data_IF_014659833399
#
_entry.id   IF_014659833399
#
_cell.length_a   1.000
_cell.length_b   1.000
_cell.length_c   1.000
_cell.angle_alpha   90.00
_cell.angle_beta   90.00
_cell.angle_gamma   90.00
#
_symmetry.space_group_name_H-M   'P 1'
#
loop_
_entity.id
_entity.type
_entity.pdbx_description
1 polymer ?
#
# COMPACT_ATOMS: atom_id res chain seq x y z
N UNK A 1 -1.40 27.58 -28.33
CA UNK A 1 -0.68 26.53 -28.99
C UNK A 1 0.82 26.77 -28.44
N UNK A 2 1.43 25.38 -28.23
CA UNK A 2 0.83 24.22 -27.67
C UNK A 2 1.10 24.22 -26.20
N UNK A 3 -0.28 22.83 -25.49
CA UNK A 3 -0.58 22.76 -24.55
C UNK A 3 0.52 21.39 -24.04
N UNK A 4 1.44 21.65 -23.20
CA UNK A 4 1.75 20.37 -22.60
C UNK A 4 0.65 19.18 -21.98
N UNK A 5 0.31 18.01 -22.96
CA UNK A 5 -0.51 17.33 -22.53
C UNK A 5 0.72 16.49 -22.10
N UNK A 6 0.60 16.05 -20.46
CA UNK A 6 1.47 14.88 -19.94
C UNK A 6 1.33 13.47 -20.58
N UNK A 7 2.39 12.93 -21.38
CA UNK A 7 2.50 11.06 -21.79
C UNK A 7 1.16 11.04 -20.47
N UNK A 8 0.25 10.75 -20.27
CA UNK A 8 -0.68 9.41 -19.86
C UNK A 8 -0.44 8.01 -20.74
N UNK A 9 0.74 7.53 -20.12
CA UNK A 9 1.35 6.31 -20.58
C UNK A 9 1.70 5.29 -19.52
N UNK A 10 0.35 4.31 -18.85
CA UNK A 10 0.77 2.66 -18.42
C UNK A 10 -0.41 2.40 -17.70
N UNK A 11 -1.41 3.13 -17.60
CA UNK A 11 -2.47 2.34 -16.21
C UNK A 11 -3.16 1.48 -17.55
N UNK A 12 -3.52 1.77 -18.59
CA UNK A 12 -4.17 1.18 -19.65
C UNK A 12 -3.79 0.29 -20.46
N UNK A 13 -3.05 -0.73 -20.18
CA UNK A 13 -2.97 -1.75 -20.92
C UNK A 13 -3.09 -3.47 -20.19
N UNK A 14 -3.85 -3.50 -19.01
CA UNK A 14 -4.46 -4.70 -18.09
C UNK A 14 -5.91 -5.71 -18.88
N UNK A 15 -6.42 -4.46 -20.02
CA UNK A 15 -7.45 -5.68 -20.67
C UNK A 15 -6.53 -5.80 -21.95
N UNK A 16 -6.49 -7.10 -22.18
CA UNK A 16 -7.03 -8.22 -23.05
C UNK A 16 -7.24 -9.19 -22.79
N UNK A 17 -8.64 -9.94 -23.18
CA UNK A 17 -9.15 -11.34 -22.53
C UNK A 17 -8.60 -11.81 -23.49
N UNK A 18 -8.48 -13.43 -24.11
CA UNK A 18 -8.59 -14.15 -24.65
C UNK A 18 -9.33 -15.55 -24.19
N UNK A 19 -10.35 -15.88 -24.10
CA UNK A 19 -11.23 -16.80 -24.03
C UNK A 19 -10.78 -17.92 -24.13
N UNK A 20 -11.61 -18.87 -23.51
CA UNK A 20 -11.45 -20.64 -23.67
C UNK A 20 -10.56 -21.55 -23.67
N UNK A 21 -11.05 -22.45 -22.46
CA UNK A 21 -10.08 -23.75 -22.17
C UNK A 21 -10.85 -24.15 -20.81
N UNK A 22 -12.01 -25.30 -20.70
CA UNK A 22 -12.14 -25.72 -19.71
C UNK A 22 -10.99 -26.47 -19.20
N UNK A 23 -10.66 -26.80 -17.67
CA UNK A 23 -10.38 -27.97 -16.69
C UNK A 23 -10.78 -27.95 -15.22
N UNK A 24 -10.28 -28.92 -15.05
CA UNK A 24 -11.72 -29.19 -13.62
C UNK A 24 -10.50 -29.19 -12.66
N UNK A 25 -11.26 -28.53 -11.29
CA UNK A 25 -10.64 -28.49 -9.74
C UNK A 25 -10.34 -30.37 -9.12
N UNK A 26 -9.19 -30.82 -8.98
CA UNK A 26 -9.55 -29.97 -7.25
C UNK A 26 -8.37 -29.86 -6.42
N UNK A 27 -8.55 -29.00 -5.14
CA UNK A 27 -7.50 -28.96 -4.15
C UNK A 27 -7.33 -27.36 -3.57
N UNK A 28 -7.75 -27.00 -2.39
CA UNK A 28 -7.43 -26.21 -1.40
C UNK A 28 -6.13 -25.11 -1.54
N UNK A 29 -6.92 -23.77 -1.64
CA UNK A 29 -6.01 -22.62 -0.88
C UNK A 29 -4.89 -21.75 -1.76
N UNK A 30 -4.65 -21.36 -3.21
CA UNK A 30 -3.91 -21.28 -3.94
C UNK A 30 -4.56 -19.63 -4.79
N UNK A 31 -5.38 -19.34 -4.44
CA UNK A 31 -6.15 -18.23 -5.50
C UNK A 31 -5.89 -16.97 -5.68
N UNK A 32 -5.32 -16.77 -4.73
CA UNK A 32 -5.20 -15.03 -4.49
C UNK A 32 -3.79 -15.09 -5.22
N UNK A 33 -2.92 -15.82 -5.65
CA UNK A 33 -1.66 -15.02 -6.23
C UNK A 33 -2.04 -15.90 -7.80
N UNK A 34 -2.74 -15.63 -8.85
CA UNK A 34 -2.95 -16.02 -10.20
C UNK A 34 -3.08 -14.41 -10.37
N UNK A 35 -3.63 -13.39 -9.96
CA UNK A 35 -3.78 -11.72 -10.40
C UNK A 35 -2.17 -11.12 -10.39
N UNK A 36 -1.28 -11.77 -9.55
CA UNK A 36 0.05 -11.31 -9.74
C UNK A 36 1.10 -12.10 -10.56
N UNK A 37 0.15 -13.31 -11.03
CA UNK A 37 1.22 -13.59 -11.66
C UNK A 37 1.15 -14.01 -13.32
N UNK A 38 0.90 -13.19 -13.75
CA UNK A 38 1.47 -12.65 -15.02
C UNK A 38 2.52 -11.68 -15.06
N UNK A 39 3.66 -12.35 -15.53
CA UNK A 39 4.80 -11.98 -15.81
C UNK A 39 4.37 -10.78 -16.95
N UNK A 40 4.56 -9.55 -17.01
CA UNK A 40 5.19 -8.38 -17.34
C UNK A 40 6.27 -8.46 -17.39
N UNK A 41 7.16 -9.80 -17.59
CA UNK A 41 8.45 -9.97 -17.89
C UNK A 41 9.00 -7.97 -18.46
N UNK A 42 8.78 -6.38 -17.74
CA UNK A 42 9.53 -5.55 -18.25
C UNK A 42 10.90 -5.98 -16.86
N UNK A 43 12.19 -5.61 -18.23
CA UNK A 43 13.07 -6.07 -17.00
C UNK A 43 13.32 -5.23 -15.70
N UNK A 44 13.02 -5.56 -14.83
CA UNK A 44 12.99 -4.09 -13.86
C UNK A 44 14.21 -3.28 -13.57
N UNK A 45 15.77 -3.75 -14.33
CA UNK A 45 16.58 -2.86 -14.93
C UNK A 45 16.14 -1.98 -15.10
N UNK A 46 14.67 -1.69 -15.91
CA UNK A 46 14.22 -0.58 -16.87
C UNK A 46 14.09 0.45 -15.72
N UNK A 47 13.57 0.06 -14.65
CA UNK A 47 13.02 1.04 -13.39
C UNK A 47 13.70 1.92 -12.41
N UNK A 48 15.34 0.75 -12.51
CA UNK A 48 16.53 1.15 -12.00
C UNK A 48 16.80 2.14 -12.90
N UNK A 49 17.13 1.80 -14.06
CA UNK A 49 17.87 2.88 -15.19
C UNK A 49 17.05 4.28 -15.09
N UNK A 50 16.02 4.49 -15.15
CA UNK A 50 14.99 5.28 -15.19
C UNK A 50 15.04 6.08 -13.41
N UNK A 51 15.03 5.89 -12.62
CA UNK A 51 15.72 5.94 -11.37
C UNK A 51 16.71 6.46 -11.34
N UNK A 52 18.21 5.94 -11.88
CA UNK A 52 19.09 6.81 -11.90
C UNK A 52 19.19 8.05 -12.83
N UNK A 53 18.77 7.59 -13.78
CA UNK A 53 19.04 8.64 -14.75
C UNK A 53 18.39 10.11 -14.64
N UNK A 54 16.88 10.13 -13.42
CA UNK A 54 16.06 11.01 -13.05
C UNK A 54 17.06 11.56 -11.64
N UNK A 55 17.78 10.57 -10.89
CA UNK A 55 18.53 11.55 -9.86
C UNK A 55 19.63 11.94 -10.60
N UNK A 56 20.37 11.41 -11.76
CA UNK A 56 21.10 12.28 -12.22
C UNK A 56 20.72 13.87 -13.02
N UNK A 57 19.26 13.97 -13.61
CA UNK A 57 19.00 15.13 -13.70
C UNK A 57 18.09 15.83 -12.42
N UNK A 58 18.35 15.28 -11.31
CA UNK A 58 18.13 15.87 -10.17
C UNK A 58 18.81 16.84 -9.49
N UNK A 59 20.10 15.95 -9.79
CA UNK A 59 21.71 16.77 -9.27
C UNK A 59 21.96 17.93 -10.30
N UNK A 60 21.82 17.50 -12.04
CA UNK A 60 21.88 18.92 -12.69
C UNK A 60 21.17 20.39 -12.01
N UNK A 61 19.72 19.93 -12.27
CA UNK A 61 18.68 20.98 -11.85
C UNK A 61 19.02 21.64 -10.09
N UNK A 62 19.43 20.80 -9.45
CA UNK A 62 20.13 21.28 -8.03
C UNK A 62 21.19 22.20 -8.63
N UNK A 63 22.11 22.11 -9.04
CA UNK A 63 23.70 22.82 -9.41
C UNK A 63 22.83 24.15 -10.04
N UNK A 64 21.82 24.09 -11.02
CA UNK A 64 21.40 25.12 -11.91
C UNK A 64 20.52 25.75 -10.60
N UNK A 65 20.46 25.63 -9.70
CA UNK A 65 20.18 26.77 -8.51
C UNK A 65 18.24 27.82 -8.51
N UNK A 66 18.07 26.99 -9.65
CA UNK A 66 16.61 28.55 -10.17
C UNK A 66 15.22 27.10 -9.71
N UNK A 67 14.83 25.87 -9.89
CA UNK A 67 14.04 25.25 -9.92
C UNK A 67 13.10 24.95 -8.39
N UNK A 68 12.15 25.21 -8.33
CA UNK A 68 11.20 25.51 -7.07
C UNK A 68 11.22 24.05 -6.13
N UNK A 69 11.73 24.23 -4.93
CA UNK A 69 11.36 23.09 -4.17
C UNK A 69 10.52 22.24 -3.96
N UNK A 70 9.51 22.40 -4.23
CA UNK A 70 8.36 21.35 -4.85
C UNK A 70 8.58 20.35 -5.70
N UNK A 71 9.47 20.83 -6.91
CA UNK A 71 9.53 20.18 -8.00
C UNK A 71 10.75 19.69 -8.04
N UNK A 72 11.33 20.18 -6.92
CA UNK A 72 13.21 19.19 -6.94
C UNK A 72 12.22 17.67 -6.07
N UNK A 73 11.72 18.02 -4.85
CA UNK A 73 11.26 16.86 -3.84
C UNK A 73 10.28 15.96 -4.61
N UNK A 74 9.52 16.13 -5.64
CA UNK A 74 8.31 15.79 -6.37
C UNK A 74 9.02 14.75 -6.99
N UNK A 75 10.32 15.38 -7.76
CA UNK A 75 11.19 14.31 -8.74
C UNK A 75 12.10 13.74 -8.07
N UNK A 76 12.52 14.16 -6.84
CA UNK A 76 13.42 12.67 -6.01
C UNK A 76 12.66 11.88 -5.57
N UNK A 77 10.88 11.96 -4.96
CA UNK A 77 10.33 11.19 -4.61
C UNK A 77 9.71 10.07 -5.58
N UNK A 78 9.72 10.80 -7.20
CA UNK A 78 9.44 10.05 -8.54
C UNK A 78 10.92 8.84 -8.22
N UNK A 79 12.58 9.28 -8.06
CA UNK A 79 13.03 8.62 -8.77
C UNK A 79 13.72 7.62 -7.07
N UNK A 80 13.49 7.53 -6.05
CA UNK A 80 12.76 7.33 -5.07
C UNK A 80 12.23 5.46 -5.30
N UNK A 81 10.82 6.25 -5.76
CA UNK A 81 10.04 5.01 -6.20
C UNK A 81 10.33 4.15 -7.41
N UNK A 82 10.86 4.93 -8.42
CA UNK A 82 11.62 3.88 -9.60
C UNK A 82 12.43 2.65 -8.88
N UNK A 83 13.37 3.65 -8.07
CA UNK A 83 14.84 2.86 -7.80
C UNK A 83 14.02 1.28 -6.37
N UNK A 84 13.42 1.96 -5.85
CA UNK A 84 12.82 0.59 -4.81
C UNK A 84 11.89 -0.02 -5.11
N UNK A 85 11.45 0.04 -6.69
CA UNK A 85 10.33 -1.34 -7.06
C UNK A 85 11.39 -2.22 -7.63
N UNK A 86 12.56 -1.44 -7.96
CA UNK A 86 13.22 -2.62 -8.43
C UNK A 86 13.73 -3.87 -7.30
N UNK A 87 14.29 -3.23 -6.06
CA UNK A 87 14.39 -3.82 -4.56
C UNK A 87 13.35 -4.90 -3.89
N UNK A 88 11.85 -4.00 -4.25
CA UNK A 88 10.73 -4.85 -3.69
C UNK A 88 10.91 -6.01 -4.86
N UNK A 89 10.74 -6.17 -5.99
CA UNK A 89 10.60 -6.72 -6.59
C UNK A 89 11.45 -8.03 -6.36
N UNK A 90 12.67 -7.95 -5.92
CA UNK A 90 13.41 -9.36 -5.56
C UNK A 90 13.12 -9.39 -4.36
N UNK A 91 12.73 -9.14 -3.42
CA UNK A 91 12.37 -9.37 -2.27
C UNK A 91 11.19 -10.79 -2.46
N UNK A 92 10.21 -9.90 -3.60
CA UNK A 92 9.42 -10.77 -4.06
C UNK A 92 9.71 -12.29 -4.62
N UNK A 93 10.58 -11.94 -5.56
CA UNK A 93 10.74 -12.92 -6.90
C UNK A 93 11.91 -14.07 -5.87
N UNK A 94 11.98 -13.68 -4.73
CA UNK A 94 12.72 -14.66 -3.93
C UNK A 94 12.19 -15.02 -2.52
N UNK A 95 10.98 -14.89 -2.69
CA UNK A 95 9.86 -14.80 -1.49
C UNK A 95 10.47 -15.16 -0.17
N UNK A 96 11.05 -13.66 0.11
CA UNK A 96 10.82 -12.68 1.20
C UNK A 96 12.58 -13.39 2.15
N UNK A 97 13.32 -13.70 2.07
CA UNK A 97 14.03 -14.84 2.42
C UNK A 97 14.59 -14.72 3.86
N UNK A 98 14.36 -15.71 4.86
CA UNK A 98 14.29 -15.48 6.20
C UNK A 98 15.22 -14.50 7.06
N UNK A 99 16.19 -15.06 6.32
CA UNK A 99 17.84 -14.07 7.59
C UNK A 99 17.60 -12.93 6.82
N UNK A 100 17.38 -12.22 5.60
CA UNK A 100 18.11 -10.90 5.11
C UNK A 100 16.60 -10.17 4.90
N UNK A 101 15.50 -10.67 5.00
CA UNK A 101 13.87 -9.63 4.13
C UNK A 101 13.91 -8.57 5.50
N UNK A 102 13.72 -9.36 6.89
CA UNK A 102 13.48 -8.12 7.69
C UNK A 102 14.10 -7.14 7.53
N UNK A 103 15.60 -7.08 7.35
CA UNK A 103 16.38 -6.02 7.58
C UNK A 103 15.95 -4.80 6.31
N UNK A 104 16.33 -5.75 4.96
CA UNK A 104 15.83 -5.35 3.84
C UNK A 104 14.70 -4.49 4.18
N UNK A 105 13.37 -5.15 4.25
CA UNK A 105 11.82 -4.06 4.28
C UNK A 105 11.60 -3.02 5.16
N UNK A 106 12.87 -3.25 6.85
CA UNK A 106 13.30 -2.13 6.98
C UNK A 106 13.41 -0.65 6.23
N UNK A 107 15.19 -1.38 5.75
CA UNK A 107 15.87 -0.57 4.82
C UNK A 107 14.52 0.34 3.76
N UNK A 108 14.19 -0.62 2.97
CA UNK A 108 13.14 0.33 2.32
C UNK A 108 12.12 0.83 3.10
N UNK A 109 11.31 0.71 4.00
CA UNK A 109 10.62 1.54 4.34
C UNK A 109 10.69 2.73 4.87
N UNK A 110 12.26 3.22 5.15
CA UNK A 110 13.04 4.34 5.72
C UNK A 110 13.12 4.98 4.39
N UNK A 111 13.49 4.39 3.52
CA UNK A 111 13.60 5.06 1.83
C UNK A 111 12.57 5.71 1.34
N UNK A 112 11.43 5.03 1.81
CA UNK A 112 10.24 5.66 1.17
C UNK A 112 9.71 6.96 2.24
N UNK A 113 10.12 6.48 3.46
CA UNK A 113 9.19 7.47 4.16
C UNK A 113 10.18 8.95 4.10
N UNK A 114 11.60 9.21 3.41
CA UNK A 114 12.49 10.16 3.27
C UNK A 114 11.84 11.18 2.51
N UNK A 115 10.81 11.14 1.82
CA UNK A 115 10.28 12.18 1.16
C UNK A 115 9.31 12.66 1.80
N UNK A 116 8.60 12.66 2.76
CA UNK A 116 7.59 12.94 2.69
C UNK A 116 9.03 13.59 4.60
N UNK A 117 10.11 13.01 5.06
CA UNK A 117 10.56 13.39 5.99
C UNK A 117 11.64 14.89 5.95
N UNK A 118 12.00 15.13 4.65
CA UNK A 118 12.41 15.79 3.71
C UNK A 118 11.16 16.94 3.40
N UNK A 119 10.09 16.57 3.48
CA UNK A 119 9.25 18.07 3.39
C UNK A 119 8.95 18.78 4.71
N UNK A 120 9.31 17.98 5.38
CA UNK A 120 8.77 18.49 6.76
C UNK A 120 10.33 19.30 7.79
N UNK A 121 11.32 18.47 7.57
CA UNK A 121 12.95 19.43 7.30
C UNK A 121 12.85 20.49 6.80
N UNK A 122 12.19 20.59 5.24
CA UNK A 122 12.70 21.92 4.59
C UNK A 122 11.69 22.92 5.02
N UNK A 123 10.25 22.19 5.14
CA UNK A 123 9.00 23.26 4.78
C UNK A 123 8.21 23.63 6.06
N UNK A 124 8.59 23.80 7.20
CA UNK A 124 8.26 24.15 8.68
C UNK A 124 6.73 24.22 8.90
N UNK A 125 5.68 24.98 7.56
CA UNK A 125 4.33 24.92 7.85
C UNK A 125 3.63 24.40 6.75
N UNK A 126 4.19 23.53 5.72
CA UNK A 126 3.31 22.95 4.63
C UNK A 126 3.23 21.81 4.81
N UNK A 127 2.28 20.85 4.92
CA UNK A 127 1.47 19.82 4.88
C UNK A 127 2.25 19.01 3.62
N UNK A 128 2.99 17.79 3.93
CA UNK A 128 3.48 17.28 2.61
C UNK A 128 2.50 16.83 1.13
N UNK A 129 1.26 16.68 1.37
CA UNK A 129 -0.03 16.67 0.30
C UNK A 129 0.34 18.26 -0.41
N UNK A 130 0.58 19.36 0.14
CA UNK A 130 0.75 20.44 -0.65
C UNK A 130 2.13 20.48 -1.96
N UNK A 131 3.20 19.64 -1.20
CA UNK A 131 4.18 19.63 -1.90
C UNK A 131 4.39 18.73 -3.07
N UNK A 132 3.75 17.64 -2.04
CA UNK A 132 3.99 16.10 -3.20
C UNK A 132 3.05 15.82 -3.95
N UNK A 133 1.75 16.49 -3.73
CA UNK A 133 0.45 16.22 -4.45
C UNK A 133 0.02 15.06 -3.68
N UNK A 134 -1.17 14.68 -3.83
CA UNK A 134 -2.05 13.20 -3.59
C UNK A 134 -1.63 12.15 -4.32
N UNK A 135 -1.14 12.42 -5.51
CA UNK A 135 -0.63 11.09 -6.31
C UNK A 135 0.72 10.68 -5.84
N UNK A 136 1.50 11.19 -5.66
CA UNK A 136 2.67 10.76 -4.84
C UNK A 136 2.70 10.00 -3.52
N UNK A 137 2.21 10.90 -2.40
CA UNK A 137 1.78 10.09 -1.34
C UNK A 137 0.88 8.92 -0.91
N UNK A 138 -0.22 8.80 -1.98
CA UNK A 138 -0.99 7.55 -2.20
C UNK A 138 -0.47 6.59 -2.64
N UNK A 139 0.73 6.80 -3.78
CA UNK A 139 1.59 5.54 -4.02
C UNK A 139 2.89 5.05 -3.00
N UNK A 140 3.34 6.56 -2.42
CA UNK A 140 4.49 6.15 -1.54
C UNK A 140 3.68 4.86 0.13
N UNK A 141 2.75 5.49 0.27
CA UNK A 141 2.06 4.86 1.36
C UNK A 141 0.97 3.13 1.13
N UNK A 142 0.83 3.23 -0.80
CA UNK A 142 0.39 2.14 -1.17
C UNK A 142 1.50 1.31 -0.86
N UNK A 143 3.20 1.58 -1.30
CA UNK A 143 4.09 0.32 -1.29
C UNK A 143 4.85 0.20 -0.14
N UNK A 144 4.60 0.95 0.75
CA UNK A 144 4.89 0.66 2.50
C UNK A 144 4.12 -0.09 2.69
N UNK A 145 2.68 -0.25 2.53
CA UNK A 145 1.76 -0.94 2.75
C UNK A 145 1.87 -2.51 2.36
N UNK A 146 1.94 -2.70 0.79
CA UNK A 146 1.79 -3.74 0.37
C UNK A 146 3.30 -4.48 0.46
N UNK A 147 4.48 -3.78 0.74
CA UNK A 147 5.83 -4.61 0.90
C UNK A 147 5.67 -5.08 2.31
N UNK A 148 5.00 -4.70 3.29
CA UNK A 148 4.93 -5.28 4.70
C UNK A 148 3.64 -6.60 4.41
N UNK A 149 3.11 -5.90 3.57
CA UNK A 149 1.74 -7.02 3.12
C UNK A 149 2.28 -8.69 3.03
N UNK A 150 3.51 -8.13 1.89
CA UNK A 150 3.65 -9.28 1.11
C UNK A 150 4.84 -10.42 2.45
N UNK A 151 5.37 -9.49 2.94
CA UNK A 151 6.58 -9.90 3.72
C UNK A 151 5.39 -10.57 5.21
N UNK A 152 4.71 -10.17 5.82
CA UNK A 152 3.92 -10.40 6.49
C UNK A 152 3.00 -11.94 6.10
N UNK A 153 2.83 -11.75 4.78
CA UNK A 153 1.83 -12.43 4.00
C UNK A 153 2.98 -14.41 4.01
N UNK A 154 4.50 -13.70 3.35
CA UNK A 154 5.28 -15.34 3.63
C UNK A 154 5.75 -15.56 5.01
N UNK A 155 5.38 -14.50 6.29
CA UNK A 155 6.27 -15.02 7.69
C UNK A 155 5.19 -15.35 8.04
N UNK A 156 3.89 -15.27 8.16
CA UNK A 156 2.76 -15.73 8.66
C UNK A 156 3.07 -17.64 8.56
N UNK A 157 3.58 -17.94 7.61
CA UNK A 157 3.67 -19.53 7.05
C UNK A 157 5.12 -20.36 7.82
N UNK A 158 5.80 -19.10 8.34
CA UNK A 158 6.99 -19.78 9.14
C UNK A 158 6.67 -19.86 10.32
N UNK A 159 5.94 -20.99 11.01
CA UNK A 159 5.34 -20.95 12.19
C UNK A 159 6.22 -21.03 14.00
N UNK A 160 7.96 -21.51 13.43
CA UNK A 160 8.61 -21.40 14.31
C UNK A 160 9.70 -19.75 14.34
N UNK A 161 9.19 -19.36 13.47
CA UNK A 161 9.89 -18.08 13.12
C UNK A 161 8.95 -17.27 13.72
N UNK A 162 7.80 -17.57 13.36
CA UNK A 162 6.38 -16.38 14.19
C UNK A 162 6.35 -16.15 15.43
N UNK A 163 6.50 -17.73 16.32
CA UNK A 163 6.14 -17.70 17.91
C UNK A 163 7.50 -16.66 18.17
N UNK A 164 8.43 -16.94 17.54
CA UNK A 164 9.84 -16.10 18.32
C UNK A 164 9.56 -14.65 18.04
N UNK A 165 9.20 -14.22 16.94
CA UNK A 165 9.50 -12.95 16.28
C UNK A 165 7.81 -12.33 16.50
N UNK A 166 6.51 -12.71 17.36
CA UNK A 166 4.95 -12.42 17.05
C UNK A 166 5.39 -10.79 17.56
N UNK A 167 6.05 -10.37 18.39
CA UNK A 167 5.90 -8.51 18.38
C UNK A 167 6.36 -7.77 17.50
N UNK A 168 7.16 -8.61 16.41
CA UNK A 168 8.02 -7.78 15.31
C UNK A 168 6.93 -7.79 14.22
N UNK A 169 6.04 -9.13 14.39
CA UNK A 169 5.19 -9.17 13.56
C UNK A 169 3.77 -8.47 13.54
N UNK A 170 3.27 -8.36 14.59
CA UNK A 170 2.23 -7.24 14.91
C UNK A 170 3.01 -6.03 14.91
N UNK A 171 3.95 -5.34 14.93
CA UNK A 171 4.41 -4.12 14.47
C UNK A 171 3.91 -4.27 12.93
N UNK A 172 4.42 -5.12 12.04
CA UNK A 172 4.44 -4.88 10.51
C UNK A 172 3.02 -5.16 10.48
N UNK A 173 2.24 -5.88 10.87
CA UNK A 173 0.87 -5.72 10.46
C UNK A 173 0.38 -3.92 11.01
N UNK A 174 0.34 -3.56 12.10
CA UNK A 174 0.04 -2.81 12.54
C UNK A 174 0.53 -1.56 11.21
N UNK A 175 2.09 -1.25 11.26
CA UNK A 175 2.18 -0.65 10.75
C UNK A 175 1.64 -0.61 9.00
N UNK A 176 1.77 -1.76 8.32
CA UNK A 176 1.33 -2.17 7.03
C UNK A 176 -0.19 -1.91 6.66
N UNK A 177 -0.99 -2.08 8.05
CA UNK A 177 -2.59 -1.14 7.67
C UNK A 177 -2.53 0.04 7.88
N UNK A 178 -1.72 0.73 9.07
CA UNK A 178 -1.85 1.96 8.98
C UNK A 178 -1.74 2.64 7.58
N UNK A 179 -0.71 2.35 6.75
CA UNK A 179 -0.19 2.41 5.49
C UNK A 179 -0.67 2.70 4.66
N UNK A 180 -1.76 1.49 4.92
CA UNK A 180 -2.81 1.15 3.75
C UNK A 180 -4.50 1.76 3.88
N UNK A 181 -4.28 2.13 5.09
CA UNK A 181 -5.43 3.13 5.29
C UNK A 181 -5.80 4.45 4.91
N UNK A 182 -4.46 4.88 5.33
CA UNK A 182 -3.78 6.35 5.09
C UNK A 182 -3.42 6.62 3.63
N UNK A 183 -3.60 5.33 2.64
CA UNK A 183 -3.13 5.40 1.37
C UNK A 183 -4.70 5.81 0.80
N UNK A 184 -5.73 5.21 1.59
CA UNK A 184 -7.02 5.28 0.87
C UNK A 184 -7.34 6.85 1.42
N UNK A 185 -7.09 7.62 1.74
CA UNK A 185 -7.06 9.11 2.36
C UNK A 185 -6.94 10.15 1.71
N UNK A 186 -5.90 9.74 1.14
CA UNK A 186 -5.50 10.97 0.34
C UNK A 186 -6.10 11.85 -0.99
N UNK A 187 -7.17 10.96 -1.36
CA UNK A 187 -8.18 11.52 -2.34
C UNK A 187 -9.23 11.88 -1.78
N UNK A 188 -10.06 12.57 -2.05
CA UNK A 188 -11.13 13.09 -1.27
C UNK A 188 -12.10 12.64 -2.58
N UNK A 189 -13.50 11.87 -1.98
CA UNK A 189 -14.40 11.68 -2.71
C UNK A 189 -15.00 12.80 -3.36
N UNK A 190 -15.52 11.72 -4.63
CA UNK A 190 -15.92 13.34 -5.33
C UNK A 190 -17.21 13.43 -5.32
N UNK A 191 -17.84 14.80 -4.74
CA UNK A 191 -19.08 15.22 -4.74
C UNK A 191 -19.74 15.15 -6.08
N UNK A 192 -20.21 14.64 -6.63
CA UNK A 192 -20.77 14.89 -8.04
C UNK A 192 -22.25 15.46 -8.07
N UNK A 193 -21.74 16.60 -8.37
CA UNK A 193 -22.87 17.93 -8.91
C UNK A 193 -23.65 17.38 -10.04
N UNK A 194 -25.13 17.47 -9.56
CA UNK A 194 -25.79 17.61 -10.83
C UNK A 194 -25.99 17.79 -12.05
N UNK A 195 -24.86 18.55 -12.41
CA UNK A 195 -24.37 18.75 -13.67
C UNK A 195 -23.26 18.09 -14.42
N UNK A 196 -22.46 17.24 -13.79
CA UNK A 196 -21.24 16.22 -14.50
C UNK A 196 -21.86 14.68 -14.89
N UNK A 197 -22.77 14.89 -16.06
CA UNK A 197 -23.06 13.32 -16.29
C UNK A 197 -22.45 12.66 -16.74
N UNK A 198 -22.28 11.65 -15.89
CA UNK A 198 -21.14 10.30 -15.93
C UNK A 198 -22.03 9.72 -16.11
N UNK A 199 -21.68 8.83 -17.72
CA UNK A 199 -22.91 8.01 -18.96
C UNK A 199 -22.91 6.80 -17.71
N UNK A 200 -22.11 6.42 -16.74
CA UNK A 200 -21.69 5.34 -16.13
C UNK A 200 -22.31 5.70 -14.73
N UNK A 201 -23.53 5.22 -14.20
CA UNK A 201 -23.67 5.20 -12.57
C UNK A 201 -22.16 4.28 -11.63
N UNK A 202 -22.01 3.36 -12.32
CA UNK A 202 -21.09 2.72 -11.09
C UNK A 202 -19.92 2.58 -11.43
N UNK A 203 -19.21 3.36 -12.44
CA UNK A 203 -17.82 4.54 -12.04
C UNK A 203 -18.67 5.63 -11.12
N UNK A 204 -19.51 6.66 -11.35
CA UNK A 204 -20.39 7.93 -10.52
C UNK A 204 -20.06 7.29 -8.76
N UNK A 205 -20.59 6.09 -9.03
CA UNK A 205 -20.74 5.38 -7.33
C UNK A 205 -19.31 4.96 -6.46
N UNK A 206 -18.27 4.88 -7.78
CA UNK A 206 -17.16 4.32 -7.22
C UNK A 206 -16.41 5.89 -6.77
N UNK A 207 -16.02 6.74 -7.80
CA UNK A 207 -15.84 7.81 -7.51
C UNK A 207 -16.38 8.52 -5.95
N UNK A 208 -17.66 8.71 -5.81
CA UNK A 208 -18.26 9.05 -4.78
C UNK A 208 -17.89 8.32 -3.63
N UNK A 209 -17.70 6.87 -3.48
CA UNK A 209 -17.26 6.45 -2.24
C UNK A 209 -15.09 6.29 -2.37
N UNK A 210 -15.00 7.14 -2.53
CA UNK A 210 -13.50 7.28 -3.47
C UNK A 210 -12.17 6.33 -3.35
N UNK A 211 -13.22 5.79 -4.28
CA UNK A 211 -12.60 4.45 -5.10
C UNK A 211 -12.25 4.76 -6.68
N UNK A 212 -10.63 5.00 -6.61
CA UNK A 212 -10.08 5.57 -8.08
C UNK A 212 -9.27 4.59 -8.88
N UNK A 213 -9.09 3.41 -8.62
CA UNK A 213 -8.15 2.28 -9.28
C UNK A 213 -8.62 1.05 -8.57
N UNK A 214 -8.16 -0.20 -9.00
CA UNK A 214 -7.68 -1.19 -8.60
C UNK A 214 -7.22 -1.32 -7.43
N UNK A 215 -6.08 -0.51 -7.43
CA UNK A 215 -4.95 -0.56 -6.06
C UNK A 215 -5.93 0.26 -4.41
N UNK A 216 -6.98 0.45 -4.76
CA UNK A 216 -7.71 0.79 -3.71
C UNK A 216 -8.65 -0.37 -3.51
N UNK A 217 -8.96 -1.50 -4.16
CA UNK A 217 -9.37 -2.73 -3.64
C UNK A 217 -8.75 -3.70 -3.13
N UNK A 218 -7.44 -3.43 -3.84
CA UNK A 218 -6.41 -4.20 -3.27
C UNK A 218 -6.01 -3.64 -1.83
N UNK A 219 -5.95 -2.37 -1.23
CA UNK A 219 -5.29 -2.00 -0.31
C UNK A 219 -6.77 -2.60 0.93
N UNK A 220 -7.68 -2.34 0.57
CA UNK A 220 -9.16 -2.62 1.33
C UNK A 220 -9.32 -3.96 1.90
N UNK A 221 -8.60 -4.71 0.59
CA UNK A 221 -8.71 -6.79 0.94
C UNK A 221 -7.20 -6.63 1.44
N UNK A 222 -5.71 -6.20 1.65
CA UNK A 222 -4.67 -6.57 2.36
C UNK A 222 -5.03 -6.07 3.81
N UNK A 223 -5.44 -4.48 4.25
CA UNK A 223 -5.49 -4.28 4.89
C UNK A 223 -6.52 -5.19 6.11
N UNK A 224 -7.63 -5.65 5.66
CA UNK A 224 -8.74 -6.87 5.92
C UNK A 224 -7.72 -8.17 6.18
N UNK A 225 -7.00 -8.46 5.39
CA UNK A 225 -6.10 -9.89 5.67
C UNK A 225 -5.47 -9.75 6.87
N UNK A 226 -4.53 -8.54 6.91
CA UNK A 226 -3.67 -8.34 7.44
C UNK A 226 -4.16 -8.31 8.62
N UNK A 227 -5.21 -7.33 9.11
CA UNK A 227 -6.27 -7.14 10.35
C UNK A 227 -6.51 -8.28 10.47
N UNK A 228 -7.01 -9.78 9.83
CA UNK A 228 -7.58 -11.13 9.87
C UNK A 228 -5.96 -12.29 11.04
N UNK A 229 -5.16 -11.89 10.21
CA UNK A 229 -3.36 -12.46 10.88
C UNK A 229 -3.72 -12.17 11.87
N UNK A 230 -3.54 -10.41 12.22
CA UNK A 230 -3.40 -10.20 13.98
C UNK A 230 -4.23 -10.17 14.51
N UNK A 231 -5.50 -10.78 14.62
CA UNK A 231 -6.32 -11.19 15.42
C UNK A 231 -6.31 -13.04 15.37
N UNK A 232 -5.75 -13.45 14.66
CA UNK A 232 -5.38 -14.93 14.78
C UNK A 232 -4.03 -15.39 15.36
N UNK A 233 -2.55 -14.66 15.16
CA UNK A 233 -1.79 -14.94 15.84
C UNK A 233 -1.13 -13.97 16.72
N UNK A 234 -2.01 -12.85 17.04
CA UNK A 234 -1.35 -11.92 18.25
C UNK A 234 -2.76 -11.35 19.20
N UNK A 235 -3.73 -11.87 18.94
CA UNK A 235 -4.78 -11.38 19.79
C UNK A 235 -5.78 -10.53 19.52
N UNK A 236 -6.62 -9.86 20.58
CA UNK A 236 -7.30 -8.85 20.88
C UNK A 236 -6.69 -8.08 21.71
N UNK A 237 -5.14 -8.15 21.64
CA UNK A 237 -4.71 -6.77 22.67
C UNK A 237 -4.57 -5.19 22.55
N UNK A 238 -5.89 -4.98 23.43
CA UNK A 238 -5.69 -3.67 23.82
C UNK A 238 -4.47 -3.96 24.30
N UNK A 239 -3.80 -2.54 24.30
CA UNK A 239 -2.28 -3.08 24.62
C UNK A 239 -2.12 -3.22 26.32
N UNK A 240 -2.33 -3.98 27.13
CA UNK A 240 -1.41 -4.46 28.03
C UNK A 240 -0.11 -4.65 28.19
N UNK A 241 0.73 -3.11 28.05
CA UNK A 241 1.80 -3.64 28.11
C UNK A 241 2.86 -2.52 27.83
N UNK A 242 2.30 -1.31 28.51
CA UNK A 242 3.00 0.06 28.16
C UNK A 242 3.42 0.03 29.86
N UNK A 243 3.93 -0.87 30.65
CA UNK A 243 5.20 -0.92 32.23
C UNK A 243 6.24 -1.62 31.76
N UNK A 244 7.09 -1.01 31.98
CA UNK A 244 8.78 -1.89 31.86
C UNK A 244 8.73 -2.45 30.79
N UNK A 245 10.57 -1.69 30.30
CA UNK A 245 11.43 -1.43 30.74
C UNK A 245 12.39 -0.16 30.58
N UNK A 246 12.64 0.87 30.93
CA UNK A 246 13.14 2.28 30.41
C UNK A 246 14.98 1.31 30.24
N UNK A 247 15.34 1.79 29.32
CA UNK A 247 17.11 1.83 28.36
C UNK A 247 17.30 2.98 27.37
N UNK A 248 17.01 3.80 28.25
CA UNK A 248 18.10 5.21 26.74
C UNK A 248 18.72 4.82 25.75
N UNK A 249 18.59 5.52 25.10
CA UNK A 249 19.75 6.80 24.17
C UNK A 249 18.61 7.20 22.96
N UNK A 250 19.05 8.39 23.46
CA UNK A 250 18.74 9.91 22.79
C UNK A 250 18.91 10.02 21.16
N UNK A 251 17.55 9.87 20.82
CA UNK A 251 17.29 11.54 19.78
C UNK A 251 15.62 11.43 19.01
N UNK A 252 15.19 12.11 20.08
CA UNK A 252 13.27 12.49 20.03
C UNK A 252 13.51 14.16 19.41
N UNK A 253 13.38 14.28 18.28
CA UNK A 253 12.91 15.57 17.52
C UNK A 253 11.21 15.52 17.55
N UNK A 254 10.38 15.55 18.42
CA UNK A 254 9.52 15.57 17.96
C UNK A 254 8.17 15.16 17.22
N UNK A 255 7.57 13.75 16.99
CA UNK A 255 6.37 14.09 16.90
C UNK A 255 5.25 13.63 17.64
N UNK A 256 4.89 14.28 18.91
CA UNK A 256 3.56 13.65 19.66
C UNK A 256 2.92 13.98 19.09
N UNK A 257 1.92 12.90 18.13
CA UNK A 257 1.20 12.03 17.81
C UNK A 257 0.33 10.94 18.33
N UNK A 258 -0.46 10.65 18.99
CA UNK A 258 -0.95 9.62 20.08
C UNK A 258 -1.19 8.88 17.97
N UNK A 259 -0.39 7.63 18.07
CA UNK A 259 -1.66 6.99 17.14
C UNK A 259 -2.31 6.53 18.16
N UNK A 260 -3.43 6.93 17.21
CA UNK A 260 -4.99 5.83 17.82
C UNK A 260 -4.65 4.65 17.20
N UNK A 261 -4.80 3.56 18.51
CA UNK A 261 -4.12 2.06 18.46
C UNK A 261 -4.78 1.34 17.81
N UNK A 262 -4.50 0.87 16.80
CA UNK A 262 -4.97 0.61 15.94
C UNK A 262 -6.32 -0.98 16.10
N UNK A 263 -7.23 -1.20 16.37
CA UNK A 263 -7.91 -1.74 16.48
C UNK A 263 -8.21 -2.81 15.13
N UNK A 264 -7.68 -3.84 15.18
CA UNK A 264 -7.36 -5.03 14.08
C UNK A 264 -9.41 -5.76 13.38
N UNK A 265 -10.25 -5.81 14.85
CA UNK A 265 -11.29 -5.93 14.22
C UNK A 265 -11.57 -4.80 13.59
N UNK A 266 -11.97 -3.86 13.90
CA UNK A 266 -13.04 -2.49 13.69
C UNK A 266 -12.56 -2.12 12.32
N UNK A 267 -11.22 -2.46 12.14
CA UNK A 267 -10.58 -1.48 10.98
C UNK A 267 -10.65 -3.00 10.14
N UNK A 268 -10.63 -4.33 10.27
CA UNK A 268 -10.62 -5.40 9.55
C UNK A 268 -12.39 -5.35 8.97
N UNK A 269 -12.85 -5.43 9.79
CA UNK A 269 -14.77 -5.52 9.63
C UNK A 269 -15.09 -4.24 8.67
N UNK A 270 -14.29 -2.85 8.73
CA UNK A 270 -14.91 -2.09 8.07
C UNK A 270 -14.11 -1.59 6.47
N UNK A 271 -12.94 -1.86 6.05
CA UNK A 271 -12.26 -2.29 4.98
C UNK A 271 -13.17 -3.45 4.47
N UNK A 272 -12.73 -4.92 4.75
CA UNK A 272 -13.66 -5.55 4.27
C UNK A 272 -15.25 -5.78 3.60
N UNK A 273 -15.91 -5.42 3.92
CA UNK A 273 -17.28 -4.94 4.12
C UNK A 273 -17.57 -4.22 3.30
N UNK A 274 -16.41 -2.74 3.13
CA UNK A 274 -16.51 -2.12 1.55
C UNK A 274 -15.75 -2.64 0.58
N UNK A 275 -15.18 -3.35 1.01
CA UNK A 275 -14.85 -4.53 -0.35
C UNK A 275 -15.37 -5.19 -0.70
N UNK A 276 -16.06 -5.93 0.31
CA UNK A 276 -17.48 -6.71 -0.85
C UNK A 276 -18.31 -6.23 -1.04
N UNK A 277 -18.69 -4.83 -0.82
CA UNK A 277 -20.45 -3.67 -1.25
C UNK A 277 -19.65 -3.46 -1.91
N UNK A 278 -18.36 -3.08 -2.69
CA UNK A 278 -17.79 -2.78 -4.28
C UNK A 278 -17.69 -3.70 -5.12
N UNK A 279 -17.19 -4.61 -4.91
CA UNK A 279 -17.03 -5.81 -5.70
C UNK A 279 -18.84 -6.64 -5.97
N UNK A 280 -19.33 -6.54 -5.39
CA UNK A 280 -20.94 -7.20 -5.32
C UNK A 280 -22.10 -6.52 -6.37
N UNK A 281 -21.67 -5.23 -5.79
CA UNK A 281 -22.07 -3.93 -6.68
C UNK A 281 -21.78 -3.21 -7.77
N UNK A 282 -20.98 -1.96 -7.63
CA UNK A 282 -20.45 -1.79 -9.03
C UNK A 282 -19.79 -2.50 -9.28
N UNK A 283 -18.84 -3.11 -8.95
CA UNK A 283 -17.85 -4.53 -9.93
C UNK A 283 -18.31 -5.63 -10.35
N UNK A 284 -19.36 -5.67 -9.94
CA UNK A 284 -20.12 -6.78 -10.44
C UNK A 284 -20.09 -7.56 -11.38
N UNK A 285 -19.34 -8.98 -11.85
CA UNK A 285 -18.52 -9.47 -12.71
C UNK A 285 -17.47 -9.18 -13.75
N UNK A 286 -16.44 -8.13 -12.78
CA UNK A 286 -15.19 -7.68 -13.59
C UNK A 286 -14.37 -8.59 -12.27
N UNK A 287 -14.51 -9.92 -11.97
CA UNK A 287 -13.08 -10.61 -11.59
C UNK A 287 -12.94 -10.66 -10.21
N UNK A 288 -13.62 -9.84 -9.60
CA UNK A 288 -12.74 -9.71 -8.54
C UNK A 288 -13.46 -11.02 -7.68
N UNK A 289 -13.19 -11.14 -6.06
CA UNK A 289 -13.77 -12.68 -5.43
C UNK A 289 -13.89 -11.78 -4.51
N UNK A 290 -14.58 -12.33 -3.75
CA UNK A 290 -15.03 -11.53 -2.33
C UNK A 290 -14.70 -12.98 -1.27
N UNK A 291 -15.05 -14.18 -1.74
CA UNK A 291 -15.25 -15.26 -0.63
C UNK A 291 -14.59 -15.63 0.40
N UNK A 292 -13.17 -14.99 0.20
CA UNK A 292 -12.28 -15.15 1.44
C UNK A 292 -12.14 -13.61 2.37
N UNK A 293 -12.56 -12.61 1.45
CA UNK A 293 -13.01 -11.26 2.38
C UNK A 293 -14.16 -11.70 3.84
N UNK A 294 -15.39 -12.34 2.86
CA UNK A 294 -16.88 -12.87 3.76
C UNK A 294 -16.23 -13.91 4.72
N UNK A 295 -15.51 -14.76 4.49
CA UNK A 295 -14.84 -15.52 5.49
C UNK A 295 -14.77 -15.25 6.60
N UNK A 296 -13.48 -14.38 6.34
CA UNK A 296 -12.94 -13.35 7.45
C UNK A 296 -13.83 -12.46 8.21
N UNK A 297 -14.82 -11.88 7.13
CA UNK A 297 -15.75 -10.85 8.13
C UNK A 297 -16.77 -11.97 9.24
N UNK A 298 -17.08 -13.21 8.77
CA UNK A 298 -17.94 -14.11 9.66
C UNK A 298 -16.85 -14.45 10.64
N UNK A 299 -14.93 -14.67 10.76
CA UNK A 299 -14.56 -14.67 12.09
C UNK A 299 -14.88 -13.41 12.67
N UNK A 300 -14.86 -12.25 12.01
CA UNK A 300 -14.45 -11.20 12.88
C UNK A 300 -16.19 -10.71 13.50
N UNK A 301 -17.32 -11.43 13.01
CA UNK A 301 -18.38 -11.64 13.76
C UNK A 301 -18.65 -12.77 15.17
N UNK A 302 -17.90 -13.70 14.87
CA UNK A 302 -18.07 -14.89 16.08
C UNK A 302 -17.06 -14.21 17.09
N UNK A 303 -15.95 -14.03 17.00
CA UNK A 303 -15.36 -13.49 18.79
C UNK A 303 -16.08 -12.23 19.59
N UNK A 304 -17.17 -12.75 19.65
CA UNK A 304 -18.01 -11.81 20.42
C UNK A 304 -18.71 -12.20 21.31
N UNK A 305 -18.39 -13.78 21.17
CA UNK A 305 -18.80 -14.51 22.72
C UNK A 305 -17.90 -15.26 23.14
#
# INVERSE_FOLDING_TARGET
>A
MPRYSAPVVGADRWIKRDGVGRESAPGSGGWCFSMLRKPCVFPSDTFLAKGSATLGKLEDLCNEGRERPSMLLQLYTQAVLDITYFEENQLVDEDFPEESSLQKVKELICILSEPEDLVWEYNINEEPISILGAELLECLYWRKGALLYMYCHTAKERHEWLRENIAIFKKCLNDGVHYLVKMLSFRCPLQLNEDVSLQDKDTARLLGEGIFSDTHLLAMMYSGEMCYWGLQHCGEGLQEALETIDSVSNRDLGCTSQSELLCFRETGKKMLTKYVAVCEGPLKGQGWNTTIAKQMLQYFAKSHN
#
